data_IF_380999719147
#
_entry.id   IF_380999719147
#
_cell.length_a   1.000
_cell.length_b   1.000
_cell.length_c   1.000
_cell.angle_alpha   90.00
_cell.angle_beta   90.00
_cell.angle_gamma   90.00
#
_symmetry.space_group_name_H-M   'P 1'
#
loop_
_entity.id
_entity.type
_entity.pdbx_description
1 polymer ?
#
# COMPACT_ATOMS: atom_id res chain seq x y z
N UNK A 1 26.86 -12.69 -1.12
CA UNK A 1 25.98 -13.51 -1.78
C UNK A 1 26.14 -13.05 -3.28
N UNK A 2 26.11 -13.95 -3.82
CA UNK A 2 26.58 -14.10 -5.55
C UNK A 2 25.02 -13.94 -6.12
N UNK A 3 24.63 -12.41 -6.80
CA UNK A 3 23.37 -12.02 -6.97
C UNK A 3 23.24 -12.91 -8.17
N UNK A 4 24.05 -13.19 -9.33
CA UNK A 4 24.18 -13.99 -10.34
C UNK A 4 23.74 -15.56 -10.12
N UNK A 5 24.46 -16.37 -9.38
CA UNK A 5 24.14 -17.52 -8.96
C UNK A 5 22.22 -17.50 -8.34
N UNK A 6 21.88 -16.32 -7.51
CA UNK A 6 20.66 -16.17 -7.36
C UNK A 6 19.61 -16.01 -8.43
N UNK A 7 19.82 -15.17 -9.77
CA UNK A 7 19.34 -15.30 -10.81
C UNK A 7 19.22 -16.18 -11.37
N UNK A 8 19.70 -17.05 -11.57
CA UNK A 8 19.99 -18.86 -12.41
C UNK A 8 18.70 -19.24 -11.85
N UNK A 9 18.90 -19.49 -10.32
CA UNK A 9 17.96 -20.51 -9.49
C UNK A 9 17.17 -19.67 -9.64
N UNK A 10 16.18 -19.08 -9.93
CA UNK A 10 15.19 -18.28 -10.00
C UNK A 10 14.32 -18.12 -11.00
N UNK A 11 15.17 -18.48 -12.24
CA UNK A 11 14.69 -18.88 -13.95
C UNK A 11 15.12 -20.70 -13.73
N UNK A 12 15.60 -21.10 -13.25
CA UNK A 12 15.34 -22.11 -13.60
C UNK A 12 13.93 -23.01 -12.39
N UNK A 13 13.79 -22.22 -11.24
CA UNK A 13 12.65 -22.38 -10.21
C UNK A 13 11.18 -22.29 -11.22
N UNK A 14 11.27 -21.01 -12.06
CA UNK A 14 10.21 -20.87 -12.83
C UNK A 14 9.95 -21.68 -14.12
N UNK A 15 10.90 -22.02 -14.97
CA UNK A 15 10.84 -22.71 -16.01
C UNK A 15 10.58 -24.47 -15.94
N UNK A 16 10.92 -24.99 -14.52
CA UNK A 16 10.26 -26.41 -13.73
C UNK A 16 8.92 -25.97 -13.57
N UNK A 17 8.54 -24.81 -13.33
CA UNK A 17 6.86 -24.81 -12.52
C UNK A 17 6.23 -24.89 -13.73
N UNK A 18 4.70 -25.77 -13.14
CA UNK A 18 3.41 -26.13 -13.89
C UNK A 18 2.36 -25.02 -13.59
N UNK A 19 2.52 -23.90 -12.50
CA UNK A 19 1.69 -23.87 -11.84
C UNK A 19 1.12 -22.23 -12.42
N UNK A 20 0.07 -22.11 -13.11
CA UNK A 20 -0.05 -20.68 -13.72
C UNK A 20 -0.51 -19.38 -12.82
N UNK A 21 -1.13 -19.97 -11.53
CA UNK A 21 -1.22 -18.78 -10.97
C UNK A 21 0.05 -18.33 -9.86
N UNK A 22 1.05 -18.87 -9.90
CA UNK A 22 2.20 -19.16 -9.21
C UNK A 22 3.05 -17.99 -10.31
N UNK A 23 2.81 -18.49 -11.86
CA UNK A 23 3.71 -17.60 -12.38
C UNK A 23 3.16 -16.00 -13.25
N UNK A 24 1.71 -16.19 -12.77
CA UNK A 24 1.17 -14.60 -13.09
C UNK A 24 1.52 -13.57 -11.57
N UNK A 25 1.87 -14.66 -10.36
CA UNK A 25 2.01 -13.72 -9.18
C UNK A 25 3.64 -13.18 -9.74
N UNK A 26 4.34 -13.86 -9.98
CA UNK A 26 6.13 -13.82 -10.02
C UNK A 26 5.96 -12.58 -11.57
N UNK A 27 5.21 -12.55 -12.25
CA UNK A 27 5.11 -11.74 -13.68
C UNK A 27 4.60 -10.34 -12.81
N UNK A 28 3.38 -10.30 -12.39
CA UNK A 28 3.32 -8.95 -11.56
C UNK A 28 4.03 -8.41 -10.66
N UNK A 29 4.74 -9.21 -9.26
CA UNK A 29 5.86 -8.52 -8.95
C UNK A 29 7.25 -8.42 -9.74
N UNK A 30 7.61 -8.88 -10.62
CA UNK A 30 8.79 -8.47 -11.21
C UNK A 30 8.49 -7.16 -12.64
N UNK A 31 6.94 -7.34 -12.96
CA UNK A 31 6.36 -6.10 -13.76
C UNK A 31 5.70 -4.55 -12.72
N UNK A 32 5.76 -5.02 -11.48
CA UNK A 32 5.33 -3.67 -10.56
C UNK A 32 6.49 -3.17 -10.37
N UNK A 33 7.64 -3.30 -10.90
CA UNK A 33 8.86 -2.13 -11.22
C UNK A 33 8.12 -0.78 -12.23
N UNK A 34 6.91 -0.50 -11.90
CA UNK A 34 6.65 1.03 -11.92
C UNK A 34 6.89 1.54 -10.77
N UNK A 35 8.19 2.47 -10.54
CA UNK A 35 8.97 3.20 -9.53
C UNK A 35 7.58 4.48 -8.93
N UNK A 36 6.49 4.12 -9.20
CA UNK A 36 5.31 5.47 -8.82
C UNK A 36 5.41 4.54 -7.31
N UNK A 37 5.69 5.95 -6.59
CA UNK A 37 5.20 5.38 -4.93
C UNK A 37 3.52 5.76 -5.19
N UNK A 38 3.15 4.64 -4.07
CA UNK A 38 2.00 5.19 -3.88
C UNK A 38 1.06 6.39 -3.84
N UNK A 39 1.95 7.41 -3.35
CA UNK A 39 1.61 8.61 -2.91
C UNK A 39 1.40 9.37 -4.43
N UNK A 40 2.90 9.17 -5.24
CA UNK A 40 2.51 9.83 -6.59
C UNK A 40 1.31 9.31 -7.58
N UNK A 41 0.88 8.06 -7.29
CA UNK A 41 -0.86 7.80 -7.99
C UNK A 41 -1.53 8.28 -7.22
N UNK A 42 -1.91 8.99 -6.04
CA UNK A 42 -2.94 9.85 -5.69
C UNK A 42 -3.27 11.00 -6.71
N UNK A 43 -4.66 11.22 -6.75
CA UNK A 43 -4.95 12.62 -7.22
C UNK A 43 -4.49 13.70 -6.10
N UNK A 44 -3.81 14.95 -6.88
CA UNK A 44 -3.49 16.00 -6.53
C UNK A 44 -4.28 16.30 -5.08
N UNK A 45 -5.13 16.30 -5.20
CA UNK A 45 -6.96 17.44 -4.35
C UNK A 45 -6.37 16.10 -2.88
N UNK A 46 -6.25 15.09 -2.96
CA UNK A 46 -5.77 14.06 -2.02
C UNK A 46 -4.95 14.06 -1.88
N UNK A 47 -3.82 14.81 -2.38
CA UNK A 47 -2.43 14.82 -1.94
C UNK A 47 -2.71 16.22 -0.88
N UNK A 48 -3.26 16.89 -1.04
CA UNK A 48 -3.27 18.50 -0.59
C UNK A 48 -4.72 17.76 0.73
N UNK A 49 -5.34 17.27 1.05
CA UNK A 49 -6.40 17.09 1.89
C UNK A 49 -5.44 16.42 2.80
N UNK A 50 -4.59 15.41 2.73
CA UNK A 50 -4.10 14.37 3.49
C UNK A 50 -2.51 15.51 3.88
N UNK A 51 -2.07 16.24 3.37
CA UNK A 51 -1.07 17.13 4.12
C UNK A 51 -1.93 18.48 4.70
N UNK A 52 -2.96 18.64 4.51
CA UNK A 52 -4.03 19.35 5.55
C UNK A 52 -4.36 18.74 6.63
N UNK A 53 -4.87 17.59 6.60
CA UNK A 53 -4.94 16.63 7.70
C UNK A 53 -4.14 16.69 8.89
N UNK A 54 -2.34 16.78 8.13
CA UNK A 54 -1.10 16.30 9.13
C UNK A 54 -0.98 17.87 9.65
N UNK A 55 -0.92 18.51 8.92
CA UNK A 55 -0.96 20.13 9.57
C UNK A 55 -1.95 20.40 10.75
N UNK A 56 -2.78 19.62 10.82
CA UNK A 56 -4.18 20.13 11.82
C UNK A 56 -3.98 19.14 12.78
N UNK A 57 -3.54 17.87 12.35
CA UNK A 57 -2.84 16.91 13.76
C UNK A 57 -1.67 17.42 14.51
N UNK A 58 -0.52 18.05 13.63
CA UNK A 58 0.09 18.54 14.30
C UNK A 58 -0.02 19.90 15.30
N UNK A 59 -0.94 20.53 14.72
CA UNK A 59 -1.46 21.56 15.60
C UNK A 59 -2.63 21.05 17.05
N UNK A 60 -2.59 19.39 17.32
CA UNK A 60 -3.58 19.03 18.11
C UNK A 60 -5.39 19.39 17.77
N UNK A 61 -5.70 19.67 16.42
CA UNK A 61 -6.79 20.04 15.76
C UNK A 61 -7.00 18.38 15.72
N UNK A 62 -7.12 17.52 16.33
CA UNK A 62 -7.66 16.02 16.69
C UNK A 62 -8.88 15.81 17.35
N UNK A 63 -9.79 15.23 17.17
CA UNK A 63 -10.59 14.44 17.99
C UNK A 63 -10.24 12.93 18.88
N UNK A 64 -10.24 12.85 19.74
CA UNK A 64 -10.25 11.37 20.01
C UNK A 64 -11.08 10.13 20.06
N UNK A 65 -10.77 9.21 19.60
CA UNK A 65 -12.19 8.64 18.74
C UNK A 65 -12.25 7.84 19.71
N UNK A 66 -12.53 8.19 20.88
CA UNK A 66 -13.88 7.54 22.25
C UNK A 66 -14.68 8.49 21.74
N UNK A 67 -14.42 9.59 22.13
CA UNK A 67 -15.27 11.41 21.65
C UNK A 67 -16.15 10.98 20.46
N UNK A 68 -15.41 10.52 19.11
CA UNK A 68 -16.08 10.57 17.83
C UNK A 68 -16.73 8.96 18.07
N UNK A 69 -16.93 8.07 18.66
CA UNK A 69 -17.38 7.03 18.70
C UNK A 69 -18.32 6.92 19.49
N UNK A 70 -18.57 7.97 20.45
CA UNK A 70 -19.54 8.15 21.50
C UNK A 70 -20.67 9.24 20.74
N UNK A 71 -20.28 10.20 19.78
CA UNK A 71 -21.07 10.97 19.10
C UNK A 71 -21.63 9.95 17.86
N UNK A 72 -21.07 8.98 17.37
CA UNK A 72 -21.67 8.45 16.68
C UNK A 72 -22.70 6.86 17.06
N UNK A 73 -22.14 6.52 17.89
CA UNK A 73 -23.41 5.80 19.40
C UNK A 73 -24.96 7.06 19.35
N UNK A 74 -24.55 7.52 19.69
CA UNK A 74 -25.42 8.61 19.59
C UNK A 74 -26.54 9.21 18.89
N UNK A 75 -25.77 9.29 17.57
CA UNK A 75 -26.09 9.56 16.26
C UNK A 75 -26.83 8.80 15.73
N UNK A 76 -26.56 7.63 15.70
CA UNK A 76 -27.23 6.48 14.65
C UNK A 76 -27.55 5.07 15.01
N UNK A 77 -27.71 5.34 16.97
CA UNK A 77 -28.18 4.08 17.80
C UNK A 77 -27.33 2.82 17.51
N UNK A 78 -26.21 3.16 17.38
CA UNK A 78 -25.37 1.79 17.02
C UNK A 78 -24.50 1.24 18.58
#
# INVERSE_FOLDING_TARGET
MDIQAKKLELVQMILNTDRPNLLEKVSQLLTTEKETDWWDELPISVQQAIEVGIKEADKGETTPHEEVMKEVRLRYGI
#
